data_IF_706142366029
#
_entry.id   IF_706142366029
#
_cell.length_a   1.000
_cell.length_b   1.000
_cell.length_c   1.000
_cell.angle_alpha   90.00
_cell.angle_beta   90.00
_cell.angle_gamma   90.00
#
_symmetry.space_group_name_H-M   'P 1'
#
loop_
_entity.id
_entity.type
_entity.pdbx_description
1 polymer ?
#
# COMPACT_ATOMS: atom_id res chain seq x y z
N UNK A 1 -6.04 7.87 -2.87
CA UNK A 1 -6.17 7.27 -4.19
C UNK A 1 -6.92 6.14 -3.91
N UNK A 2 -7.90 5.58 -4.90
CA UNK A 2 -8.68 4.59 -4.92
C UNK A 2 -8.98 4.04 -6.47
N UNK A 3 -8.26 2.35 -5.60
CA UNK A 3 -8.11 1.37 -6.69
C UNK A 3 -8.56 0.15 -6.80
N UNK A 4 -8.82 -0.27 -7.97
CA UNK A 4 -9.94 -2.15 -7.66
C UNK A 4 -8.25 -2.96 -8.23
N UNK A 5 -8.19 -3.46 -7.53
CA UNK A 5 -7.61 -4.90 -8.49
C UNK A 5 -8.22 -6.39 -8.24
N UNK A 6 -8.13 -6.87 -9.11
CA UNK A 6 -8.36 -8.68 -9.26
C UNK A 6 -7.88 -9.28 -8.29
N UNK A 7 -6.43 -9.32 -7.71
CA UNK A 7 -6.03 -9.80 -7.00
C UNK A 7 -7.07 -9.89 -5.56
N UNK A 8 -6.65 -11.14 -5.24
CA UNK A 8 -7.00 -11.49 -3.40
C UNK A 8 -6.03 -10.07 -2.99
N UNK A 9 -6.65 -9.50 -1.28
CA UNK A 9 -6.11 -8.59 -0.53
C UNK A 9 -4.67 -8.99 0.13
N UNK A 10 -4.66 -10.64 0.20
CA UNK A 10 -2.89 -10.83 0.34
C UNK A 10 -2.21 -10.62 -0.57
N UNK A 11 -2.57 -11.43 -1.93
CA UNK A 11 -1.48 -11.34 -3.37
C UNK A 11 -1.34 -10.09 -3.74
N UNK A 12 -2.21 -8.79 -3.38
CA UNK A 12 -1.87 -7.82 -3.79
C UNK A 12 -0.95 -7.07 -2.35
N UNK A 13 -1.20 -7.25 -1.32
CA UNK A 13 -0.92 -7.00 -0.33
C UNK A 13 1.00 -7.31 -0.30
N UNK A 14 1.20 -8.76 -0.67
CA UNK A 14 2.64 -8.76 -1.13
C UNK A 14 3.38 -8.40 -2.37
N UNK A 15 2.37 -8.11 -3.29
CA UNK A 15 3.26 -7.43 -4.34
C UNK A 15 3.48 -6.55 -4.31
N UNK A 16 2.89 -5.28 -3.23
CA UNK A 16 2.77 -4.01 -2.98
C UNK A 16 3.86 -4.20 -2.09
N UNK A 17 3.90 -4.76 -1.02
CA UNK A 17 5.26 -4.94 -0.07
C UNK A 17 6.33 -5.39 -0.79
N UNK A 18 6.62 -6.15 -1.91
CA UNK A 18 8.37 -6.43 -3.01
C UNK A 18 8.17 -5.02 -3.43
N UNK A 19 7.09 -4.60 -4.05
CA UNK A 19 7.88 -3.20 -4.82
C UNK A 19 8.42 -2.16 -3.61
N UNK A 20 7.69 -1.72 -2.80
CA UNK A 20 8.39 -0.93 -1.69
C UNK A 20 9.44 -1.16 -1.06
N UNK A 21 9.46 -2.43 -0.87
CA UNK A 21 10.82 -3.07 0.04
C UNK A 21 12.39 -2.72 -1.02
N UNK A 22 12.52 -2.37 -2.04
CA UNK A 22 13.53 -1.90 -2.75
C UNK A 22 13.47 -0.52 -2.72
N UNK A 23 12.95 0.19 -2.25
CA UNK A 23 12.80 1.76 -1.69
C UNK A 23 13.22 1.55 -0.36
N UNK A 24 12.77 1.67 0.77
CA UNK A 24 12.62 1.92 1.95
C UNK A 24 12.47 0.07 2.78
N UNK A 25 12.38 0.42 3.88
CA UNK A 25 11.61 -0.83 5.10
C UNK A 25 11.08 -1.54 4.47
N UNK A 26 10.75 -2.74 4.54
CA UNK A 26 9.14 -3.39 4.50
C UNK A 26 8.29 -2.74 5.25
N UNK A 27 7.19 -2.86 4.56
CA UNK A 27 5.82 -2.06 4.83
C UNK A 27 5.72 -3.29 6.22
N UNK A 28 4.44 -2.81 6.99
CA UNK A 28 3.89 -3.66 7.66
C UNK A 28 2.56 -3.59 7.71
N UNK A 29 2.17 -5.40 7.94
CA UNK A 29 1.24 -5.50 7.01
C UNK A 29 0.06 -5.99 8.75
N UNK A 30 -1.00 -5.34 8.60
CA UNK A 30 -1.99 -5.80 9.90
C UNK A 30 -3.26 -6.07 9.54
N UNK A 31 -3.95 -7.27 9.72
CA UNK A 31 -5.45 -7.24 9.20
C UNK A 31 -5.68 -5.71 10.06
N UNK A 32 -7.59 -5.73 9.05
CA UNK A 32 -7.89 -4.51 9.23
C UNK A 32 -9.55 -5.31 8.40
N UNK A 33 -10.41 -5.21 9.25
CA UNK A 33 -11.79 -5.66 9.22
C UNK A 33 -11.74 -7.08 8.33
N UNK A 34 -12.15 -6.67 7.25
CA UNK A 34 -12.25 -8.20 6.42
C UNK A 34 -11.63 -8.34 4.94
N UNK A 35 -10.27 -7.28 5.14
CA UNK A 35 -8.85 -7.04 4.30
C UNK A 35 -7.73 -6.81 5.31
N UNK A 36 -6.74 -6.58 4.61
CA UNK A 36 -5.19 -5.57 5.50
C UNK A 36 -5.39 -4.35 5.22
N UNK A 37 -4.73 -4.08 6.55
CA UNK A 37 -3.73 -2.67 6.00
C UNK A 37 -2.48 -2.40 5.39
N UNK A 38 -1.95 -2.02 5.12
CA UNK A 38 0.04 -1.85 5.13
C UNK A 38 -0.01 -0.39 5.41
N UNK A 39 0.98 -0.56 6.74
CA UNK A 39 1.80 0.59 6.95
C UNK A 39 2.81 0.84 6.61
N UNK A 40 3.01 2.20 5.60
CA UNK A 40 4.48 2.43 5.16
C UNK A 40 5.29 3.45 6.34
N UNK A 41 6.07 2.51 6.77
CA UNK A 41 7.24 3.66 7.68
C UNK A 41 7.82 4.78 7.14
N UNK A 42 7.67 6.11 8.03
CA UNK A 42 8.78 7.40 7.59
C UNK A 42 10.13 6.49 7.91
N UNK A 43 11.16 7.21 7.14
CA UNK A 43 12.44 6.82 7.20
C UNK A 43 13.02 8.13 8.50
N UNK A 44 12.65 8.93 8.88
CA UNK A 44 12.58 10.06 10.02
C UNK A 44 11.89 10.02 11.25
N UNK A 45 10.88 9.50 10.98
CA UNK A 45 9.50 9.86 12.00
C UNK A 45 8.69 8.12 11.87
N UNK A 46 8.43 8.44 13.73
CA UNK A 46 7.49 7.60 14.20
C UNK A 46 5.65 7.80 13.47
N UNK A 47 5.61 8.59 12.94
CA UNK A 47 4.43 8.51 12.18
C UNK A 47 4.81 7.86 10.80
N UNK A 48 3.59 7.07 10.29
CA UNK A 48 3.78 6.33 8.63
C UNK A 48 3.91 7.01 7.54
N UNK A 49 4.58 6.95 7.05
CA UNK A 49 4.33 7.94 5.52
C UNK A 49 3.19 7.58 4.64
N UNK A 50 2.52 6.66 4.70
CA UNK A 50 1.27 6.31 3.96
C UNK A 50 0.72 5.24 4.70
N UNK A 51 -0.77 4.94 3.97
CA UNK A 51 -1.50 3.81 4.84
C UNK A 51 -2.32 3.23 3.32
N UNK A 52 -2.07 2.02 3.22
CA UNK A 52 -2.54 1.52 2.31
C UNK A 52 -3.82 0.54 3.17
N UNK A 53 -5.09 0.79 2.73
CA UNK A 53 -6.41 0.01 3.16
C UNK A 53 -6.74 -1.38 1.67
N UNK A 54 -6.43 -2.59 1.72
CA UNK A 54 -6.99 -3.55 0.78
C UNK A 54 -8.16 -4.16 1.64
N UNK A 55 -9.33 -4.09 1.05
CA UNK A 55 -10.81 -4.85 1.42
C UNK A 55 -10.81 -5.66 0.37
N UNK A 56 -11.33 -6.62 0.74
CA UNK A 56 -11.99 -7.81 -0.03
C UNK A 56 -13.13 -7.27 -0.85
N UNK A 57 -13.09 -7.79 -2.21
CA UNK A 57 -14.57 -7.74 -2.88
C UNK A 57 -14.95 -8.86 -4.01
N UNK A 58 -16.07 -8.93 -4.12
CA UNK A 58 -16.65 -10.09 -5.22
C UNK A 58 -16.37 -10.11 -6.19
N UNK A 59 -14.72 -10.80 -6.43
CA UNK A 59 -13.58 -10.46 -7.28
C UNK A 59 -12.79 -10.11 -7.51
N UNK A 60 -12.11 -9.57 -6.37
CA UNK A 60 -10.81 -9.31 -5.86
C UNK A 60 -10.59 -8.22 -4.71
N UNK A 61 -10.19 -7.35 -4.94
CA UNK A 61 -9.92 -5.98 -3.78
C UNK A 61 -10.29 -5.01 -4.29
N UNK A 62 -10.54 -3.94 -3.02
CA UNK A 62 -10.79 -2.51 -3.10
C UNK A 62 -9.38 -2.15 -2.34
N UNK A 63 -8.77 -0.92 -3.18
CA UNK A 63 -7.08 -0.25 -2.06
C UNK A 63 -7.77 1.00 -2.40
N UNK A 64 -7.60 1.38 -0.56
CA UNK A 64 -7.51 2.83 -0.12
C UNK A 64 -6.36 3.70 -0.15
N UNK A 65 -5.83 3.96 -0.83
CA UNK A 65 -4.33 4.62 -0.32
C UNK A 65 -4.47 5.92 0.09
N UNK A 66 -4.14 6.57 1.28
CA UNK A 66 -3.74 7.59 2.58
C UNK A 66 -2.17 8.37 2.42
N UNK A 67 -1.88 9.14 1.73
CA UNK A 67 -0.40 9.55 1.62
C UNK A 67 -0.39 10.07 2.36
N UNK A 68 0.28 10.97 3.23
CA UNK A 68 0.67 12.10 3.67
C UNK A 68 1.55 12.99 2.94
N UNK A 69 1.03 14.30 2.26
CA UNK A 69 1.81 15.00 0.93
C UNK A 69 2.97 16.01 2.27
N UNK A 70 3.04 15.51 3.20
CA UNK A 70 4.29 16.62 4.11
C UNK A 70 5.45 15.87 3.97
N UNK A 71 5.77 14.95 2.93
CA UNK A 71 7.37 14.67 3.21
C UNK A 71 8.06 14.98 2.03
N UNK A 72 8.94 15.83 1.85
CA UNK A 72 10.31 16.42 1.17
C UNK A 72 11.38 15.30 2.14
N UNK A 73 12.39 14.51 1.11
CA UNK A 73 12.12 14.24 -0.04
C UNK A 73 11.87 12.81 0.00
N UNK A 74 10.87 12.34 -0.14
CA UNK A 74 10.07 11.23 -0.41
C UNK A 74 9.14 11.52 -1.44
N UNK A 75 9.82 10.79 -2.46
CA UNK A 75 8.91 10.99 -4.42
C UNK A 75 7.40 10.79 -3.96
N UNK A 76 6.32 11.94 -4.46
CA UNK A 76 5.26 11.77 -4.43
C UNK A 76 4.63 10.79 -5.56
N UNK A 77 5.40 9.51 -5.41
CA UNK A 77 5.09 8.61 -6.48
C UNK A 77 5.62 7.12 -6.11
N UNK A 78 5.98 6.33 -5.40
CA UNK A 78 6.89 5.47 -4.51
C UNK A 78 5.28 4.85 -4.42
N UNK A 79 4.44 5.22 -3.44
CA UNK A 79 3.15 4.41 -3.27
C UNK A 79 2.80 3.87 -4.48
N UNK A 80 2.56 5.77 -5.27
CA UNK A 80 1.30 5.50 -6.21
C UNK A 80 1.94 4.58 -7.23
N UNK A 81 3.02 4.67 -7.51
CA UNK A 81 3.58 3.37 -8.54
C UNK A 81 3.61 1.76 -8.40
N UNK A 82 3.47 1.81 -6.77
CA UNK A 82 3.65 0.46 -6.15
C UNK A 82 2.16 0.18 -6.01
N UNK A 83 1.21 0.61 -5.89
CA UNK A 83 -0.46 0.51 -5.96
C UNK A 83 -0.30 0.38 -7.53
N UNK A 84 -0.34 1.03 -8.12
CA UNK A 84 -0.23 0.99 -9.20
C UNK A 84 -0.09 -0.15 -10.25
N UNK A 85 1.13 -0.51 -10.43
CA UNK A 85 1.95 -2.10 -10.43
C UNK A 85 1.40 -2.84 -9.96
N UNK A 86 0.49 -2.92 -8.77
CA UNK A 86 -0.04 -4.02 -8.16
C UNK A 86 -1.47 -4.45 -8.66
N UNK A 87 -2.27 -3.54 -9.00
CA UNK A 87 -3.36 -3.54 -9.93
C UNK A 87 -3.87 -4.28 -10.76
N UNK A 88 -2.85 -4.43 -11.69
CA UNK A 88 -2.38 -5.37 -13.07
C UNK A 88 -1.91 -6.48 -12.20
N UNK A 89 -3.07 -7.90 -12.88
CA UNK A 89 -2.65 -9.23 -12.93
C UNK A 89 -2.39 -9.48 -14.35
#
# INVERSE_FOLDING_TARGET
MNVMSGKNPQEYADCFAGKISSSRKPPLIEPRHDGLRVIVAQKLSKAPAALVDIESRSGGSTIKVYERLSNVPIRFRDVQNAAEACISG
#
